data_IF_189561261887
#
_entry.id   IF_189561261887
#
_cell.length_a   1.000
_cell.length_b   1.000
_cell.length_c   1.000
_cell.angle_alpha   90.00
_cell.angle_beta   90.00
_cell.angle_gamma   90.00
#
_symmetry.space_group_name_H-M   'P 1'
#
loop_
_entity.id
_entity.type
_entity.pdbx_description
1 polymer ?
#
# COMPACT_ATOMS: atom_id res chain seq x y z
N UNK A 1 5.72 -14.84 -8.59
CA UNK A 1 5.99 -14.06 -9.73
C UNK A 1 5.07 -12.83 -9.20
N UNK A 2 5.76 -11.97 -8.40
CA UNK A 2 5.87 -10.69 -7.91
C UNK A 2 5.34 -9.30 -8.93
N UNK A 3 4.14 -9.10 -9.67
CA UNK A 3 3.34 -8.45 -10.33
C UNK A 3 3.98 -6.98 -9.45
N UNK A 4 5.21 -6.66 -9.59
CA UNK A 4 5.50 -4.96 -8.86
C UNK A 4 4.55 -3.75 -10.07
N UNK A 5 3.10 -3.65 -9.02
CA UNK A 5 2.45 -2.32 -9.09
C UNK A 5 3.35 -1.46 -9.93
N UNK A 6 2.88 -0.14 -10.49
CA UNK A 6 3.19 0.94 -10.69
C UNK A 6 4.70 1.56 -9.47
N UNK A 7 5.74 1.95 -10.57
CA UNK A 7 6.73 2.06 -9.13
C UNK A 7 6.80 3.80 -8.90
N UNK A 8 6.16 3.75 -7.72
CA UNK A 8 5.89 4.84 -6.67
C UNK A 8 7.21 5.47 -6.39
N UNK A 9 8.25 5.54 -7.13
CA UNK A 9 9.22 5.81 -6.41
C UNK A 9 9.24 7.48 -6.29
N UNK A 10 8.34 8.35 -7.46
CA UNK A 10 8.13 10.00 -7.56
C UNK A 10 7.18 9.86 -6.24
N UNK A 11 6.50 9.29 -5.62
CA UNK A 11 5.73 9.78 -4.62
C UNK A 11 6.16 9.71 -3.00
N UNK A 12 7.65 9.72 -2.88
CA UNK A 12 8.55 9.22 -1.46
C UNK A 12 9.08 10.17 -1.18
N UNK A 13 8.37 11.71 -1.83
CA UNK A 13 8.41 12.81 -0.50
C UNK A 13 7.19 14.00 -1.02
N UNK A 14 5.64 13.32 -1.60
CA UNK A 14 4.75 13.83 -1.63
C UNK A 14 4.12 14.23 -0.45
N UNK A 15 3.39 15.59 0.05
CA UNK A 15 2.69 15.80 1.08
C UNK A 15 1.56 14.75 1.48
N UNK A 16 0.87 14.10 0.18
CA UNK A 16 0.02 13.07 0.69
C UNK A 16 0.65 12.04 1.15
N UNK A 17 1.88 11.65 0.94
CA UNK A 17 2.59 10.14 1.78
C UNK A 17 2.51 10.76 3.09
N UNK A 18 3.00 11.71 3.93
CA UNK A 18 2.89 12.36 5.15
C UNK A 18 1.54 12.24 5.72
N UNK A 19 0.34 13.15 4.69
CA UNK A 19 -1.31 12.28 5.24
C UNK A 19 -1.45 11.53 5.04
N UNK A 20 -1.30 10.22 4.56
CA UNK A 20 -1.45 9.11 4.72
C UNK A 20 -0.89 8.21 6.02
N UNK A 21 0.18 8.52 5.86
CA UNK A 21 1.31 7.98 7.41
C UNK A 21 0.44 8.54 8.70
N UNK A 22 0.49 10.10 8.41
CA UNK A 22 0.09 10.51 9.92
C UNK A 22 -1.40 10.09 10.12
N UNK A 23 -2.43 9.77 9.17
CA UNK A 23 -4.16 8.92 9.24
C UNK A 23 -3.97 7.54 9.41
N UNK A 24 -3.03 6.59 9.30
CA UNK A 24 -2.72 5.64 9.21
C UNK A 24 -2.04 4.96 10.43
N UNK A 25 -1.45 5.81 11.18
CA UNK A 25 -0.27 5.79 12.36
C UNK A 25 -1.32 5.30 13.48
N UNK A 26 -2.10 6.03 13.95
CA UNK A 26 -2.89 6.40 15.07
C UNK A 26 -3.90 5.09 15.36
N UNK A 27 -4.54 4.72 14.02
CA UNK A 27 -5.72 3.44 13.96
C UNK A 27 -4.70 1.92 14.31
N UNK A 28 -3.87 2.04 13.56
CA UNK A 28 -2.53 1.19 13.77
C UNK A 28 -2.10 0.70 14.91
N UNK A 29 -1.56 1.80 16.12
CA UNK A 29 -1.23 1.72 16.96
C UNK A 29 -2.25 0.60 18.45
N UNK A 30 -3.67 1.67 17.96
CA UNK A 30 -4.94 1.21 18.18
C UNK A 30 -5.54 -0.37 18.44
N UNK A 31 -4.83 -0.72 17.37
CA UNK A 31 -4.65 -2.09 16.48
C UNK A 31 -3.99 -3.17 17.07
N UNK A 32 -2.75 -2.76 17.28
CA UNK A 32 -1.09 -3.24 17.52
C UNK A 32 -1.66 -3.60 19.22
N UNK A 33 -1.85 -2.88 20.50
CA UNK A 33 -2.27 -3.14 22.05
C UNK A 33 -2.80 -4.24 21.94
N UNK A 34 -4.08 -4.85 21.00
CA UNK A 34 -4.58 -6.22 21.32
C UNK A 34 -3.83 -7.42 20.42
N UNK A 35 -2.36 -7.15 20.05
CA UNK A 35 -1.86 -8.46 19.07
C UNK A 35 -0.72 -9.60 20.30
N UNK A 36 -0.58 -10.91 19.77
CA UNK A 36 0.65 -11.11 20.38
C UNK A 36 1.80 -10.50 19.64
N UNK A 37 2.38 -10.47 20.59
CA UNK A 37 4.04 -10.13 20.43
C UNK A 37 4.84 -10.95 20.46
N UNK A 38 5.98 -10.74 19.35
CA UNK A 38 6.59 -9.60 18.94
C UNK A 38 5.63 -9.43 17.77
N UNK A 39 5.34 -8.28 17.02
CA UNK A 39 4.74 -7.86 15.72
C UNK A 39 5.94 -7.87 14.69
N UNK A 40 6.03 -8.64 13.66
CA UNK A 40 6.23 -7.87 12.68
C UNK A 40 5.88 -7.65 11.85
N UNK A 41 6.78 -6.24 11.45
CA UNK A 41 6.29 -5.12 10.21
C UNK A 41 6.88 -5.71 8.80
N UNK A 42 6.42 -5.94 7.84
CA UNK A 42 6.73 -6.05 6.40
C UNK A 42 6.41 -5.19 5.36
N UNK A 43 8.21 -4.73 5.51
CA UNK A 43 8.62 -4.29 4.47
C UNK A 43 7.92 -4.76 3.17
N UNK A 44 7.25 -3.90 1.86
CA UNK A 44 7.27 -3.86 0.83
C UNK A 44 5.82 -4.11 -0.20
N UNK A 45 4.75 -3.69 0.45
CA UNK A 45 3.95 -3.64 -0.07
C UNK A 45 3.02 -2.15 -0.56
N UNK A 46 3.93 -1.31 -1.12
CA UNK A 46 3.72 -0.02 -1.95
C UNK A 46 3.92 1.32 -0.77
N UNK A 47 4.20 1.35 0.51
CA UNK A 47 4.78 1.93 1.46
C UNK A 47 6.33 1.84 1.49
N UNK A 48 6.85 2.96 1.19
CA UNK A 48 8.26 3.41 1.84
C UNK A 48 8.00 2.84 3.38
N UNK A 49 9.76 2.11 3.53
CA UNK A 49 10.06 2.01 5.04
C UNK A 49 10.10 3.21 5.87
N UNK A 50 9.46 4.63 5.34
CA UNK A 50 9.40 5.39 6.31
C UNK A 50 8.09 5.27 7.09
N UNK A 51 6.85 5.00 6.63
CA UNK A 51 5.68 4.79 7.42
C UNK A 51 5.68 3.36 8.05
N UNK A 52 6.52 2.75 7.91
CA UNK A 52 6.95 1.83 8.80
C UNK A 52 7.75 2.12 10.27
N UNK A 53 8.47 3.03 10.28
CA UNK A 53 9.46 3.85 10.81
C UNK A 53 8.67 4.58 11.81
N UNK A 54 7.79 5.34 11.47
CA UNK A 54 7.07 6.00 12.36
C UNK A 54 5.87 5.30 13.24
N UNK A 55 5.58 4.07 12.86
CA UNK A 55 5.16 3.00 13.41
C UNK A 55 5.63 2.48 14.61
N UNK A 56 6.76 2.06 14.13
CA UNK A 56 8.13 1.44 14.69
C UNK A 56 8.65 2.31 16.05
N UNK A 57 8.42 3.52 15.46
CA UNK A 57 8.85 4.86 16.93
C UNK A 57 7.95 4.85 17.73
N UNK A 58 6.76 5.01 17.49
CA UNK A 58 5.54 5.23 18.63
C UNK A 58 5.04 4.11 18.84
N UNK A 59 5.05 2.85 18.84
CA UNK A 59 4.74 1.73 19.15
C UNK A 59 5.91 1.49 20.17
N UNK A 60 7.20 1.72 20.17
CA UNK A 60 8.01 1.55 21.19
C UNK A 60 7.93 2.41 22.45
N UNK A 61 7.25 3.75 22.16
CA UNK A 61 6.90 5.12 23.03
C UNK A 61 6.03 3.87 23.70
N UNK A 62 4.76 3.31 23.17
CA UNK A 62 3.67 2.95 23.50
C UNK A 62 4.19 1.28 24.35
N UNK A 63 5.10 1.19 24.57
CA UNK A 63 5.52 -0.33 24.87
C UNK A 63 5.40 -1.49 24.11
N UNK A 64 5.03 -1.38 22.61
CA UNK A 64 4.06 -2.48 21.92
C UNK A 64 5.56 -3.05 21.30
N UNK A 65 5.93 -4.30 21.10
CA UNK A 65 7.05 -5.13 20.82
C UNK A 65 7.14 -5.63 19.55
N UNK A 66 7.19 -4.30 18.33
CA UNK A 66 7.16 -4.04 17.28
C UNK A 66 8.20 -4.47 15.96
N UNK A 67 8.66 -4.94 15.56
CA UNK A 67 10.32 -5.16 14.90
C UNK A 67 9.75 -5.18 13.40
N UNK A 68 11.25 -5.27 12.97
CA UNK A 68 11.63 -5.43 11.19
C UNK A 68 12.52 -6.41 10.84
N UNK A 69 12.37 -6.40 9.62
CA UNK A 69 12.80 -7.60 9.17
C UNK A 69 14.57 -7.01 8.87
N UNK A 70 15.61 -7.65 9.19
CA UNK A 70 17.29 -7.05 9.05
C UNK A 70 17.16 -6.15 7.42
N UNK A 71 17.48 -5.03 7.35
CA UNK A 71 17.29 -4.15 6.16
C UNK A 71 18.79 -3.29 5.89
N UNK A 72 19.50 -3.74 4.69
CA UNK A 72 20.85 -3.00 4.01
C UNK A 72 20.26 -1.71 3.86
N UNK A 73 18.70 -1.47 3.75
CA UNK A 73 18.32 0.22 3.26
C UNK A 73 18.07 0.63 4.56
N UNK A 74 18.44 0.24 5.82
CA UNK A 74 18.11 1.25 6.88
C UNK A 74 18.40 0.58 8.35
N UNK A 75 19.12 1.15 8.92
CA UNK A 75 19.97 0.60 10.39
C UNK A 75 18.61 0.84 11.15
N UNK A 76 18.32 0.18 11.69
CA UNK A 76 17.46 0.35 12.81
C UNK A 76 17.60 -1.08 14.19
N UNK A 77 18.42 0.01 15.18
CA UNK A 77 19.08 -0.84 16.27
C UNK A 77 18.95 -2.92 16.36
N UNK A 78 20.21 -3.32 16.56
CA UNK A 78 20.11 -4.48 16.49
C UNK A 78 18.78 -5.32 17.28
N UNK A 79 18.52 -4.79 18.45
CA UNK A 79 17.25 -5.64 18.98
C UNK A 79 15.77 -5.06 18.44
N UNK A 80 15.93 -4.56 17.64
CA UNK A 80 14.65 -4.08 16.74
C UNK A 80 14.38 -4.87 15.89
N UNK A 81 15.34 -5.49 15.19
CA UNK A 81 15.03 -6.45 14.35
C UNK A 81 14.74 -7.97 14.39
N UNK A 82 13.83 -8.62 14.01
CA UNK A 82 13.46 -10.49 14.25
C UNK A 82 13.95 -11.09 12.48
N UNK A 83 13.99 -12.59 12.29
CA UNK A 83 13.51 -13.02 11.71
C UNK A 83 11.31 -13.04 11.70
N UNK A 84 10.84 -12.92 10.57
CA UNK A 84 9.47 -12.64 10.38
C UNK A 84 9.14 -14.48 11.06
N UNK A 85 9.72 -15.62 11.10
CA UNK A 85 9.60 -16.95 11.14
C UNK A 85 9.51 -16.62 13.34
N UNK A 86 9.77 -15.34 13.85
CA UNK A 86 10.12 -15.25 15.29
C UNK A 86 8.63 -14.49 15.35
N UNK A 87 7.94 -14.08 14.81
CA UNK A 87 6.67 -13.03 15.10
C UNK A 87 5.64 -13.92 15.47
N UNK A 88 5.02 -13.27 16.65
CA UNK A 88 3.56 -13.99 17.05
C UNK A 88 2.52 -13.28 16.07
N UNK A 89 2.27 -12.10 15.83
CA UNK A 89 1.44 -11.52 14.52
C UNK A 89 2.40 -10.55 13.56
N UNK A 90 2.01 -10.66 12.50
CA UNK A 90 2.35 -9.43 11.14
C UNK A 90 1.38 -8.62 11.31
N UNK A 91 2.11 -7.37 10.89
CA UNK A 91 1.55 -6.25 10.54
C UNK A 91 1.64 -5.65 8.71
N UNK A 92 0.91 -5.27 7.87
CA UNK A 92 1.17 -5.15 6.30
C UNK A 92 0.67 -3.93 6.03
N UNK A 93 1.29 -3.26 5.25
CA UNK A 93 0.68 -2.21 4.36
C UNK A 93 0.76 -1.98 3.23
N UNK A 94 -0.51 -2.32 2.79
CA UNK A 94 -0.39 -2.41 1.50
C UNK A 94 -1.67 -1.39 0.50
N UNK A 95 -1.13 -1.28 -0.62
CA UNK A 95 -1.94 -0.07 -1.48
C UNK A 95 -2.86 -1.40 -2.31
N UNK A 96 -3.39 -0.79 -3.09
CA UNK A 96 -4.40 -0.90 -4.82
C UNK A 96 -4.82 -2.67 -4.66
N UNK A 97 -3.89 -3.09 -5.14
CA UNK A 97 -3.72 -4.52 -5.91
C UNK A 97 -3.45 -5.85 -4.67
N UNK A 98 -2.51 -5.04 -4.15
CA UNK A 98 -1.63 -5.67 -3.11
C UNK A 98 -2.91 -6.03 -1.95
N UNK A 99 -3.72 -4.66 -1.78
CA UNK A 99 -5.20 -5.00 -1.00
C UNK A 99 -5.84 -5.84 -1.35
N UNK A 100 -6.40 -5.77 -2.59
CA UNK A 100 -7.30 -6.71 -3.01
C UNK A 100 -6.87 -8.11 -3.28
N UNK A 101 -5.68 -8.37 -2.84
CA UNK A 101 -4.95 -10.18 -3.17
C UNK A 101 -5.77 -10.16 -1.46
N UNK A 102 -4.87 -9.49 -0.98
CA UNK A 102 -4.75 -9.39 0.91
C UNK A 102 -6.00 -9.75 1.35
N UNK A 103 -7.37 -9.15 0.86
CA UNK A 103 -8.84 -9.22 1.14
C UNK A 103 -9.35 -10.98 0.72
N UNK A 104 -8.75 -11.07 -0.51
CA UNK A 104 -8.80 -12.73 -0.27
C UNK A 104 -7.95 -13.69 0.64
N UNK A 105 -7.34 -13.20 1.27
CA UNK A 105 -6.31 -14.15 2.14
C UNK A 105 -7.27 -14.51 3.86
N UNK A 106 -7.57 -15.60 3.82
CA UNK A 106 -8.39 -15.93 5.32
C UNK A 106 -7.23 -15.49 6.07
N UNK A 107 -5.79 -15.67 6.04
CA UNK A 107 -5.16 -15.47 7.27
C UNK A 107 -4.84 -13.88 7.69
N UNK A 108 -5.26 -13.15 7.10
CA UNK A 108 -4.84 -11.79 7.22
C UNK A 108 -6.60 -11.21 7.18
N UNK A 109 -6.24 -10.19 8.40
CA UNK A 109 -7.53 -9.15 8.19
C UNK A 109 -7.52 -7.45 7.88
N UNK A 110 -8.18 -7.04 7.19
CA UNK A 110 -8.28 -5.26 7.15
C UNK A 110 -9.04 -4.72 8.47
N UNK A 111 -7.88 -4.00 8.86
CA UNK A 111 -8.00 -3.26 10.53
C UNK A 111 -8.37 -1.60 10.19
N UNK A 112 -7.67 -1.47 8.80
CA UNK A 112 -7.43 0.40 8.03
C UNK A 112 -7.95 0.42 7.19
N UNK A 113 -8.95 1.40 6.44
CA UNK A 113 -8.26 2.00 4.95
C UNK A 113 -8.32 3.38 5.26
N UNK A 114 -7.06 3.98 4.36
CA UNK A 114 -6.94 5.58 3.85
C UNK A 114 -7.33 6.11 2.88
N UNK A 115 -8.48 6.75 2.54
CA UNK A 115 -8.25 7.03 0.84
C UNK A 115 -8.12 8.58 1.22
N UNK A 116 -6.61 9.32 -0.04
CA UNK A 116 -5.93 10.60 0.30
C UNK A 116 -6.79 11.34 -1.03
N UNK A 117 -7.84 10.88 -1.69
CA UNK A 117 -8.72 11.37 -2.19
C UNK A 117 -10.18 11.78 -1.81
N UNK A 118 -10.24 13.25 -2.04
CA UNK A 118 -11.85 13.09 -1.68
C UNK A 118 -12.79 12.53 -2.85
N UNK A 119 -13.70 12.20 -2.15
CA UNK A 119 -15.14 11.62 -3.22
C UNK A 119 -15.23 12.09 -4.13
N UNK A 120 -15.02 13.23 -4.67
CA UNK A 120 -15.05 13.91 -6.59
C UNK A 120 -14.04 13.61 -7.27
N UNK A 121 -12.55 13.72 -6.41
CA UNK A 121 -11.28 13.46 -6.85
C UNK A 121 -11.42 11.82 -7.04
N UNK A 122 -11.58 10.89 -6.44
CA UNK A 122 -11.83 9.45 -6.24
C UNK A 122 -12.42 9.11 -7.26
N UNK A 123 -13.78 9.79 -7.98
CA UNK A 123 -14.92 10.07 -8.82
C UNK A 123 -14.30 9.87 -10.22
N UNK A 124 -13.55 11.06 -10.27
CA UNK A 124 -12.56 11.69 -11.13
C UNK A 124 -11.47 10.56 -11.63
N UNK A 125 -10.55 9.75 -10.90
CA UNK A 125 -9.85 8.91 -10.55
C UNK A 125 -10.21 8.14 -11.58
N UNK A 126 -11.11 7.24 -11.05
CA UNK A 126 -12.06 6.20 -11.11
C UNK A 126 -12.17 6.50 -13.17
N UNK A 127 -12.92 7.35 -12.97
CA UNK A 127 -13.52 7.68 -14.67
C UNK A 127 -12.05 7.79 -15.32
N UNK A 128 -11.28 8.57 -15.20
CA UNK A 128 -10.02 8.23 -16.24
C UNK A 128 -9.50 6.92 -16.20
N UNK A 129 -9.49 6.21 -15.09
CA UNK A 129 -9.30 4.68 -15.10
C UNK A 129 -10.25 3.86 -16.05
N UNK A 130 -11.37 4.02 -15.90
CA UNK A 130 -12.58 3.40 -16.82
C UNK A 130 -12.24 4.03 -18.45
N UNK A 131 -11.88 5.10 -18.78
CA UNK A 131 -11.67 5.74 -20.13
C UNK A 131 -10.27 4.64 -20.61
N UNK A 132 -9.36 4.90 -20.52
CA UNK A 132 -7.98 4.48 -20.69
C UNK A 132 -7.61 2.98 -20.41
N UNK A 133 -8.75 2.34 -19.31
CA UNK A 133 -8.07 0.82 -19.08
C UNK A 133 -9.45 -0.19 -19.25
N UNK A 134 -10.80 0.40 -19.66
CA UNK A 134 -11.63 -0.03 -20.08
C UNK A 134 -11.55 -1.61 -20.85
N UNK A 135 -12.00 -2.61 -20.50
CA UNK A 135 -11.75 -3.80 -21.63
C UNK A 135 -13.51 -4.77 -21.29
N UNK A 136 -13.31 -5.64 -22.10
CA UNK A 136 -14.54 -6.51 -21.94
C UNK A 136 -14.22 -7.43 -20.75
N UNK A 137 -14.56 -7.29 -19.14
CA UNK A 137 -14.23 -8.79 -19.12
C UNK A 137 -14.78 -10.21 -18.90
N UNK A 138 -14.24 -10.70 -19.08
CA UNK A 138 -15.04 -12.41 -19.21
C UNK A 138 -15.25 -12.88 -18.23
N UNK A 139 -17.06 -13.62 -18.83
CA UNK A 139 -17.41 -14.17 -17.34
C UNK A 139 -16.93 -15.05 -17.08
N UNK A 140 -17.22 -14.87 -15.62
CA UNK A 140 -15.86 -15.36 -14.71
C UNK A 140 -14.49 -14.77 -13.95
N UNK A 141 -14.02 -13.84 -15.01
CA UNK A 141 -13.24 -13.02 -14.36
C UNK A 141 -13.46 -12.74 -12.98
N UNK A 142 -12.41 -13.01 -12.03
CA UNK A 142 -12.40 -12.56 -10.57
C UNK A 142 -11.56 -10.85 -10.42
N UNK A 143 -11.87 -10.39 -9.43
CA UNK A 143 -12.04 -8.65 -9.57
C UNK A 143 -10.31 -8.80 -9.10
N UNK A 144 -9.78 -9.32 -8.80
CA UNK A 144 -7.93 -9.44 -9.14
C UNK A 144 -7.64 -9.51 -10.08
N UNK A 145 -8.65 -10.35 -10.83
CA UNK A 145 -7.54 -10.58 -12.72
C UNK A 145 -8.28 -9.24 -13.41
N UNK A 146 -9.44 -9.06 -12.62
CA UNK A 146 -9.88 -7.28 -13.73
C UNK A 146 -8.98 -6.46 -13.42
N UNK A 147 -8.30 -5.93 -12.26
CA UNK A 147 -7.70 -5.14 -12.06
C UNK A 147 -6.45 -5.27 -12.43
N UNK A 148 -6.03 -6.45 -12.52
CA UNK A 148 -4.58 -6.68 -13.26
C UNK A 148 -4.58 -6.21 -14.45
N UNK A 149 -5.51 -6.79 -15.33
CA UNK A 149 -5.51 -6.16 -17.01
C UNK A 149 -5.90 -4.82 -17.38
N UNK A 150 -6.75 -3.52 -15.90
CA UNK A 150 -7.19 -2.82 -16.08
C UNK A 150 -5.60 -2.21 -16.02
N UNK A 151 -4.39 -2.35 -14.64
CA UNK A 151 -3.48 -1.85 -14.04
C UNK A 151 -2.29 -2.22 -15.59
N UNK A 152 -2.12 -3.18 -16.35
CA UNK A 152 -1.37 -3.49 -17.67
C UNK A 152 -2.23 -2.40 -18.20
N UNK A 153 -3.28 -1.90 -18.91
CA UNK A 153 -3.87 -1.10 -20.14
C UNK A 153 -3.31 0.20 -19.84
N UNK A 154 -3.46 0.58 -18.40
CA UNK A 154 -3.21 1.80 -17.80
C UNK A 154 -1.64 2.34 -18.05
N UNK A 155 -0.94 1.65 -17.59
CA UNK A 155 0.41 1.28 -17.91
C UNK A 155 1.46 1.49 -19.31
N UNK A 156 0.25 0.73 -20.41
CA UNK A 156 0.86 1.00 -21.98
C UNK A 156 -0.05 2.72 -21.99
N UNK A 157 -0.87 2.79 -21.46
CA UNK A 157 -1.12 4.28 -21.70
C UNK A 157 -0.60 5.32 -21.31
N UNK A 158 -0.12 5.07 -19.97
CA UNK A 158 1.04 6.29 -19.34
C UNK A 158 2.43 5.94 -20.09
N UNK A 159 2.86 4.75 -20.68
CA UNK A 159 4.10 4.93 -21.04
C UNK A 159 4.01 5.78 -22.44
N UNK A 160 2.97 5.57 -23.23
CA UNK A 160 2.54 6.37 -24.34
C UNK A 160 2.63 7.62 -24.47
N UNK A 161 1.81 7.82 -22.84
CA UNK A 161 1.81 9.19 -22.57
C UNK A 161 3.10 10.68 -21.89
N UNK A 162 4.14 9.05 -21.28
CA UNK A 162 5.28 9.51 -20.83
C UNK A 162 6.44 10.05 -22.10
N UNK A 163 6.44 9.10 -23.13
CA UNK A 163 6.65 9.55 -24.39
C UNK A 163 5.85 10.43 -25.93
N UNK A 164 5.36 11.21 -25.23
CA UNK A 164 4.60 12.03 -25.87
C UNK A 164 5.52 13.77 -25.70
N UNK A 165 5.57 14.31 -26.95
CA UNK A 165 6.28 15.18 -26.50
C UNK A 165 5.06 16.45 -26.09
N UNK A 166 4.31 16.29 -25.71
CA UNK A 166 3.07 16.99 -25.20
C UNK A 166 2.06 16.14 -24.53
N UNK A 167 2.35 15.99 -23.46
CA UNK A 167 0.88 14.81 -22.62
C UNK A 167 -0.47 15.61 -22.37
N UNK A 168 -0.98 14.74 -22.85
CA UNK A 168 -2.76 14.90 -22.57
C UNK A 168 -3.14 15.85 -21.62
N UNK A 169 -4.27 16.25 -21.41
CA UNK A 169 -4.69 17.30 -20.31
C UNK A 169 -5.10 15.99 -19.24
N UNK A 170 -5.72 14.69 -19.87
CA UNK A 170 -6.29 13.49 -19.11
C UNK A 170 -4.85 12.88 -18.47
N UNK A 171 -3.66 12.76 -19.04
CA UNK A 171 -2.76 12.27 -18.34
C UNK A 171 -2.78 13.26 -16.99
N UNK A 172 -2.64 14.20 -17.52
CA UNK A 172 -2.03 15.61 -16.45
C UNK A 172 -2.71 15.58 -15.05
N UNK A 173 -3.93 15.43 -14.91
CA UNK A 173 -4.84 14.99 -14.42
C UNK A 173 -5.05 13.86 -13.44
N UNK A 174 -4.86 12.75 -14.31
CA UNK A 174 -4.52 11.17 -13.55
C UNK A 174 -3.43 11.00 -13.12
N UNK A 175 -2.39 12.08 -13.42
CA UNK A 175 -0.84 11.74 -12.89
C UNK A 175 -0.74 12.94 -11.78
N UNK A 176 -1.77 13.77 -11.39
CA UNK A 176 -2.26 14.47 -10.58
C UNK A 176 -2.44 13.77 -9.58
N UNK A 177 -3.50 13.16 -9.87
CA UNK A 177 -4.50 12.27 -8.91
C UNK A 177 -3.79 11.06 -7.94
N UNK A 178 -3.07 10.50 -8.88
CA UNK A 178 -2.25 9.22 -8.57
C UNK A 178 -0.92 10.20 -7.57
N UNK A 179 -0.26 11.41 -8.36
CA UNK A 179 0.61 11.74 -7.07
C UNK A 179 -0.09 12.05 -5.30
N UNK A 180 -1.68 12.81 -5.71
CA UNK A 180 -2.38 13.00 -4.44
C UNK A 180 -2.77 11.50 -3.65
N UNK A 181 -1.82 10.21 -3.87
CA UNK A 181 -2.24 9.13 -3.36
C UNK A 181 -2.56 7.86 -3.59
N UNK A 182 -2.18 6.84 -3.69
CA UNK A 182 -3.03 5.98 -3.51
C UNK A 182 -3.86 5.67 -2.42
N UNK A 183 -4.98 4.67 -2.21
CA UNK A 183 -5.90 3.96 -1.29
C UNK A 183 -4.62 3.36 -0.41
N UNK A 184 -4.44 3.47 0.38
CA UNK A 184 -3.40 2.53 1.76
C UNK A 184 -4.31 1.87 2.88
N UNK A 185 -3.91 0.78 3.17
CA UNK A 185 -4.73 0.05 3.60
C UNK A 185 -3.68 -0.92 4.61
N UNK A 186 -4.34 -1.54 6.09
CA UNK A 186 -2.94 -1.75 7.44
C UNK A 186 -4.15 -3.39 7.57
N UNK A 187 -3.44 -4.11 7.45
CA UNK A 187 -3.77 -5.88 7.29
C UNK A 187 -2.96 -6.29 8.67
N UNK A 188 -3.25 -7.34 9.55
CA UNK A 188 -2.56 -7.89 10.61
C UNK A 188 -2.89 -8.99 10.55
N UNK A 189 -2.24 -10.48 10.66
CA UNK A 189 -2.14 -11.65 10.49
C UNK A 189 -3.47 -12.25 11.93
N UNK A 190 -4.39 -13.01 11.30
CA UNK A 190 -5.23 -13.48 12.21
C UNK A 190 -4.36 -14.30 13.27
N UNK A 191 -2.92 -14.83 13.04
CA UNK A 191 -2.25 -15.70 14.11
C UNK A 191 -0.52 -15.42 13.36
N UNK A 192 0.20 -16.57 13.95
CA UNK A 192 1.99 -16.27 13.27
C UNK A 192 2.03 -16.02 11.98
N UNK A 193 2.99 -16.06 11.50
CA UNK A 193 3.57 -15.32 10.24
C UNK A 193 3.53 -17.17 9.33
N UNK A 194 2.98 -17.10 8.48
CA UNK A 194 3.17 -18.53 7.58
C UNK A 194 4.30 -17.89 6.51
#
# INVERSE_FOLDING_TARGET
>A
MLIRGVNLTPLRLSESWTRAIAALTPPTLAALEGLPEPIFLVDGYGLDGSAGLDVLAQAEEAGIDVRRGPSWAYIYGDKRTIERSQAASELLFLTDSARLEMQTNPDYREIFSYDPLTPDQRAEFNALVSKYAAFDAQPGMSTLDQVRVQEQLLQKWTQAELAAKSPSADFKRYFKLLLDGPIVSVFVSNGPPR
#
